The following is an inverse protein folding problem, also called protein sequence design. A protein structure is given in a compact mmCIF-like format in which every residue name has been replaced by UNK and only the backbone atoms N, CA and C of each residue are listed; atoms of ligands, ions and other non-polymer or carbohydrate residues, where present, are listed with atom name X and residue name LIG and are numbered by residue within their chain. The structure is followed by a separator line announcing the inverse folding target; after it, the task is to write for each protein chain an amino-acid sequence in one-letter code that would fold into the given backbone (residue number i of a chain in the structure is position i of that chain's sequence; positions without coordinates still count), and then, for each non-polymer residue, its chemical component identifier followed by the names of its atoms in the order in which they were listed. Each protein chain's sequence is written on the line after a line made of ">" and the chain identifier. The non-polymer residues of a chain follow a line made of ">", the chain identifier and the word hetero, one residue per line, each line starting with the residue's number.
data_IF_725143632163
#
_entry.id   IF_725143632163
#
_cell.length_a   1.000
_cell.length_b   1.000
_cell.length_c   1.000
_cell.angle_alpha   90.00
_cell.angle_beta   90.00
_cell.angle_gamma   90.00
#
_symmetry.space_group_name_H-M   'P 1'
#
loop_
_entity.id
_entity.type
_entity.pdbx_description
1 polymer ?
#
# COMPACT_ATOMS: atom_id res chain seq x y z
N UNK A 1 -2.08 -4.73 7.89
CA UNK A 1 -1.43 -3.54 7.34
C UNK A 1 -0.25 -4.14 6.80
N UNK A 2 -0.11 -3.64 5.31
CA UNK A 2 1.11 -4.08 4.35
C UNK A 2 1.90 -2.76 4.17
N UNK A 3 3.44 -2.76 5.11
CA UNK A 3 4.83 -1.94 5.16
C UNK A 3 5.67 -2.37 3.94
N UNK A 4 6.02 -0.97 3.95
CA UNK A 4 7.50 -1.27 3.05
C UNK A 4 8.71 -1.90 3.20
N UNK A 5 9.07 -2.53 3.08
CA UNK A 5 10.60 -3.31 3.57
C UNK A 5 11.52 -2.67 3.45
N UNK A 6 11.76 -2.03 1.90
CA UNK A 6 13.05 -1.06 1.54
C UNK A 6 13.02 -0.13 0.43
N UNK A 7 13.92 1.12 0.56
CA UNK A 7 13.68 1.76 -0.70
C UNK A 7 14.11 1.39 -2.24
N UNK A 8 14.89 0.12 -2.02
CA UNK A 8 15.52 -0.58 -3.43
C UNK A 8 14.27 -2.16 -3.69
N UNK A 9 13.89 -2.01 -4.72
CA UNK A 9 13.06 -2.91 -5.48
C UNK A 9 13.16 -3.38 -7.05
N UNK A 10 12.31 -4.05 -7.89
CA UNK A 10 12.91 -4.25 -9.22
C UNK A 10 12.43 -2.88 -9.85
N UNK A 11 12.15 -2.31 -9.41
CA UNK A 11 11.66 -1.06 -10.73
C UNK A 11 12.77 -0.29 -10.30
N UNK A 12 13.85 0.08 -9.48
CA UNK A 12 15.36 0.35 -8.89
C UNK A 12 15.98 -0.07 -10.46
N UNK A 13 15.66 -1.36 -10.31
CA UNK A 13 16.44 -2.15 -12.22
C UNK A 13 16.27 -1.68 -13.15
N UNK A 14 14.58 -1.32 -13.26
CA UNK A 14 14.23 -1.00 -14.87
C UNK A 14 14.49 0.60 -14.73
N UNK A 15 14.49 1.25 -13.80
CA UNK A 15 15.09 2.54 -13.97
C UNK A 15 15.12 2.92 -12.98
N UNK A 16 16.83 3.26 -13.13
CA UNK A 16 18.07 3.43 -11.40
C UNK A 16 17.79 4.71 -10.39
N UNK A 17 17.04 5.57 -11.45
CA UNK A 17 16.81 7.33 -10.86
C UNK A 17 15.47 6.83 -10.09
N UNK A 18 14.47 5.96 -10.42
CA UNK A 18 13.13 6.10 -9.80
C UNK A 18 13.46 5.89 -7.91
N UNK A 19 12.67 7.33 -7.77
CA UNK A 19 12.56 7.80 -6.21
C UNK A 19 13.60 8.13 -5.93
N UNK A 20 15.12 8.38 -6.75
CA UNK A 20 16.32 8.98 -6.26
C UNK A 20 16.00 10.12 -5.60
N UNK A 21 14.79 11.33 -5.70
CA UNK A 21 14.59 12.32 -5.19
C UNK A 21 14.16 12.52 -3.74
N UNK A 22 13.60 11.24 -3.45
CA UNK A 22 13.08 11.20 -1.98
C UNK A 22 13.97 11.54 -1.08
N UNK A 23 13.61 12.44 -0.03
CA UNK A 23 14.57 12.70 1.21
C UNK A 23 14.43 11.47 2.00
N UNK A 24 15.64 11.04 2.52
CA UNK A 24 15.91 10.20 3.89
C UNK A 24 14.63 10.43 4.54
N UNK A 25 13.99 9.81 5.59
CA UNK A 25 13.34 9.76 6.76
C UNK A 25 13.95 10.39 7.41
N UNK A 26 13.10 11.58 8.68
CA UNK A 26 14.12 12.03 9.77
C UNK A 26 14.44 11.59 10.78
N UNK A 27 15.57 11.78 11.35
CA UNK A 27 16.32 10.74 12.45
C UNK A 27 15.11 10.53 13.16
N UNK A 28 14.40 11.40 13.94
CA UNK A 28 13.38 11.31 15.29
C UNK A 28 12.02 10.11 14.23
N UNK A 29 12.23 9.89 13.35
CA UNK A 29 10.69 9.15 12.72
C UNK A 29 11.52 7.48 12.40
N UNK A 30 12.59 7.75 12.00
CA UNK A 30 13.37 6.23 12.12
C UNK A 30 12.85 4.79 13.53
N UNK A 31 13.22 5.48 15.19
CA UNK A 31 12.88 4.78 16.02
C UNK A 31 11.65 4.67 16.22
N UNK A 32 10.59 5.11 15.37
CA UNK A 32 8.91 4.87 15.47
C UNK A 32 8.65 3.63 14.42
N UNK A 33 9.50 3.12 13.26
CA UNK A 33 9.12 2.63 12.25
C UNK A 33 8.80 0.77 13.11
N UNK A 34 9.55 0.10 14.01
CA UNK A 34 9.27 -0.56 14.71
C UNK A 34 7.78 -0.92 15.80
N UNK A 35 7.70 0.06 16.01
CA UNK A 35 6.67 0.37 17.44
C UNK A 35 6.04 0.72 16.42
N UNK A 36 5.61 0.76 15.53
CA UNK A 36 4.66 0.72 14.45
C UNK A 36 3.96 -0.72 14.13
N UNK A 37 5.36 -1.27 14.19
CA UNK A 37 4.96 -2.97 13.50
C UNK A 37 4.31 -3.79 14.50
N UNK A 38 4.84 -3.04 15.94
CA UNK A 38 4.50 -3.56 17.19
C UNK A 38 3.40 -3.16 17.59
N UNK A 39 2.65 -2.46 17.44
CA UNK A 39 1.59 -1.97 18.13
C UNK A 39 0.49 -2.66 17.00
N UNK A 40 0.61 -2.90 15.97
CA UNK A 40 -0.22 -3.44 14.63
C UNK A 40 -0.28 -4.98 14.89
N UNK A 41 0.78 -5.07 15.61
CA UNK A 41 1.17 -6.70 16.02
C UNK A 41 -0.13 -6.93 17.40
N UNK A 42 0.09 -6.16 17.85
CA UNK A 42 -0.72 -6.38 19.44
C UNK A 42 -2.07 -5.78 19.12
N UNK A 43 -2.53 -5.44 18.11
CA UNK A 43 -3.62 -5.20 17.71
C UNK A 43 -4.37 -6.68 16.87
N UNK A 44 -3.91 -7.69 17.03
CA UNK A 44 -3.91 -9.07 16.19
C UNK A 44 -3.89 -8.51 14.41
N UNK A 45 -3.19 -7.86 13.82
CA UNK A 45 -3.47 -7.02 12.86
C UNK A 45 -2.13 -7.72 11.67
N UNK A 46 -2.45 -8.37 10.88
CA UNK A 46 -1.46 -8.94 10.10
C UNK A 46 -0.96 -8.01 9.57
N UNK A 47 0.57 -8.26 9.66
CA UNK A 47 1.70 -6.86 9.67
C UNK A 47 2.53 -7.58 8.67
N UNK A 48 2.37 -7.25 6.83
CA UNK A 48 3.12 -8.02 6.09
C UNK A 48 3.86 -6.90 5.32
N UNK A 49 5.71 -7.15 4.92
CA UNK A 49 6.22 -6.59 4.46
C UNK A 49 6.94 -8.09 3.69
N UNK A 50 7.58 -7.78 2.31
CA UNK A 50 8.05 -8.56 1.50
C UNK A 50 9.45 -8.29 0.82
N UNK A 51 10.79 -8.64 1.08
CA UNK A 51 11.52 -7.76 0.49
C UNK A 51 11.71 -7.81 -1.15
N UNK A 52 11.98 -7.19 -2.21
CA UNK A 52 11.95 -7.08 -3.33
C UNK A 52 10.68 -6.05 -3.70
N UNK A 53 9.65 -5.91 -2.87
CA UNK A 53 8.58 -5.74 -3.47
C UNK A 53 8.25 -4.31 -2.56
N UNK A 54 7.13 -3.61 -3.16
CA UNK A 54 6.74 -2.23 -2.14
C UNK A 54 5.50 -2.79 -1.81
N UNK A 55 4.58 -2.02 -1.09
CA UNK A 55 3.27 -1.85 -0.67
C UNK A 55 2.18 -2.20 -1.60
N UNK A 56 2.68 -1.19 -2.50
CA UNK A 56 1.61 -0.98 -3.47
C UNK A 56 1.24 -2.67 -4.18
N UNK A 57 2.27 -3.62 -4.74
CA UNK A 57 3.27 -4.61 -5.52
C UNK A 57 1.49 -5.55 -4.49
N UNK A 58 2.07 -6.02 -2.96
CA UNK A 58 1.39 -6.62 -1.92
C UNK A 58 0.16 -6.35 -2.31
N UNK A 59 -0.43 -5.11 -2.25
CA UNK A 59 -2.09 -4.60 -2.03
C UNK A 59 -2.77 -5.10 -3.31
N UNK A 60 -1.88 -4.99 -4.38
CA UNK A 60 -2.14 -5.29 -5.71
C UNK A 60 -2.80 -7.06 -5.63
N UNK A 61 -1.50 -7.36 -5.51
CA UNK A 61 -1.75 -9.12 -5.62
C UNK A 61 -2.74 -9.51 -4.52
N UNK A 62 -2.87 -9.07 -2.97
CA UNK A 62 -4.01 -9.38 -2.10
C UNK A 62 -5.20 -9.14 -3.04
N UNK A 63 -5.32 -7.87 -3.46
CA UNK A 63 -6.96 -7.18 -3.86
C UNK A 63 -7.04 -8.34 -5.12
N UNK A 64 -6.42 -8.88 -6.08
CA UNK A 64 -6.58 -9.15 -7.06
C UNK A 64 -7.32 -10.93 -6.73
N UNK A 65 -6.28 -10.90 -5.33
CA UNK A 65 -6.45 -12.57 -5.11
C UNK A 65 -7.67 -12.73 -4.27
N UNK A 66 -7.99 -11.94 -3.44
CA UNK A 66 -9.58 -11.74 -3.01
C UNK A 66 -10.55 -12.04 -4.40
N UNK A 67 -10.34 -10.49 -4.94
CA UNK A 67 -11.74 -10.96 -6.07
C UNK A 67 -11.56 -12.02 -6.74
N UNK A 68 -10.48 -12.46 -7.08
CA UNK A 68 -10.40 -13.93 -8.06
C UNK A 68 -11.11 -15.31 -7.50
N UNK A 69 -10.89 -14.95 -6.09
CA UNK A 69 -11.46 -15.96 -5.24
C UNK A 69 -13.36 -15.50 -4.84
N UNK A 70 -13.59 -14.81 -5.86
CA UNK A 70 -15.15 -14.24 -6.21
C UNK A 70 -15.43 -13.23 -4.53
N UNK A 71 -14.26 -12.94 -3.72
CA UNK A 71 -14.60 -12.16 -2.58
C UNK A 71 -14.74 -10.51 -3.02
N UNK A 72 -14.39 -9.22 -2.29
CA UNK A 72 -14.18 -8.05 -2.40
C UNK A 72 -13.19 -7.61 -1.52
N UNK A 73 -12.59 -6.44 -1.55
CA UNK A 73 -11.44 -5.94 -0.72
C UNK A 73 -11.71 -4.39 -0.81
N UNK A 74 -11.30 -3.74 0.55
CA UNK A 74 -11.28 -2.90 0.23
C UNK A 74 -9.97 -2.53 0.90
N UNK A 75 -9.37 -0.99 -0.12
CA UNK A 75 -8.18 -0.53 0.02
C UNK A 75 -8.33 0.63 1.11
N UNK A 76 -7.49 0.45 1.71
CA UNK A 76 -7.56 2.00 3.00
C UNK A 76 -5.89 2.64 2.83
N UNK A 77 -6.06 3.64 2.28
CA UNK A 77 -4.58 4.40 1.69
C UNK A 77 -5.10 5.50 1.08
N UNK A 78 -4.39 6.64 0.89
CA UNK A 78 -4.58 7.76 -0.02
C UNK A 78 -4.22 8.31 -1.28
N UNK A 79 -2.92 7.10 -1.27
CA UNK A 79 -2.51 6.72 -2.82
C UNK A 79 -3.24 6.57 -4.45
N UNK A 80 -3.09 7.53 -4.96
CA UNK A 80 -3.83 7.50 -5.97
C UNK A 80 -3.44 6.59 -6.82
N UNK A 81 -1.98 5.73 -7.09
CA UNK A 81 -1.35 4.99 -7.74
C UNK A 81 -2.32 3.44 -7.60
N UNK A 82 -2.84 3.30 -6.41
CA UNK A 82 -3.68 2.11 -5.77
C UNK A 82 -5.31 2.29 -6.94
N UNK A 83 -6.03 3.45 -6.91
CA UNK A 83 -6.88 3.64 -7.97
C UNK A 83 -7.05 2.70 -9.06
N UNK A 84 -6.06 2.74 -9.81
CA UNK A 84 -6.04 1.66 -10.92
C UNK A 84 -6.72 0.36 -10.90
N UNK A 85 -6.69 -0.21 -9.32
CA UNK A 85 -7.21 -1.23 -9.08
C UNK A 85 -8.90 -1.20 -8.82
N UNK A 86 -9.72 -0.06 -8.84
CA UNK A 86 -11.00 0.17 -8.66
C UNK A 86 -11.83 -0.51 -9.58
N UNK A 87 -12.88 -1.24 -8.91
CA UNK A 87 -13.51 -1.85 -10.06
C UNK A 87 -13.70 -3.01 -9.55
N UNK A 88 -14.70 -4.32 -10.41
CA UNK A 88 -15.26 -5.35 -9.66
C UNK A 88 -14.92 -5.93 -8.61
N UNK A 89 -15.26 -5.29 -7.57
CA UNK A 89 -15.31 -5.73 -6.43
C UNK A 89 -14.23 -5.17 -5.18
N UNK A 90 -13.40 -4.77 -5.81
CA UNK A 90 -12.19 -3.42 -5.26
C UNK A 90 -12.87 -2.21 -5.30
N UNK A 91 -12.91 -1.64 -3.74
CA UNK A 91 -13.17 -0.31 -3.38
C UNK A 91 -11.75 0.40 -2.71
N UNK A 92 -12.05 1.58 -2.29
CA UNK A 92 -10.94 2.72 -1.39
C UNK A 92 -11.44 3.47 -0.47
N UNK A 93 -11.00 3.31 0.23
CA UNK A 93 -11.49 4.76 1.41
C UNK A 93 -10.04 5.48 1.80
N UNK A 94 -10.17 6.19 1.44
CA UNK A 94 -8.56 7.41 1.36
C UNK A 94 -9.38 8.35 2.95
N UNK A 95 -8.30 8.21 4.01
CA UNK A 95 -8.66 8.09 5.80
C UNK A 95 -7.88 9.51 5.71
N UNK A 96 -7.32 10.43 5.00
CA UNK A 96 -7.24 11.45 5.53
C UNK A 96 -8.17 12.31 4.73
N UNK A 97 -9.26 11.89 3.91
CA UNK A 97 -10.20 12.68 3.64
C UNK A 97 -11.93 12.15 3.75
N UNK A 98 -11.62 10.95 4.51
CA UNK A 98 -12.54 10.38 4.64
C UNK A 98 -13.43 10.09 3.51
N UNK A 99 -12.58 9.90 2.37
CA UNK A 99 -13.93 9.68 1.17
C UNK A 99 -13.68 8.26 0.89
N UNK A 100 -15.22 7.39 0.37
CA UNK A 100 -15.27 6.21 -0.11
C UNK A 100 -14.90 6.85 -2.02
N UNK A 101 -13.96 5.61 -2.52
CA UNK A 101 -13.98 5.38 -4.43
C UNK A 101 -13.96 4.58 -4.32
N UNK A 102 -14.81 4.54 -5.53
CA UNK A 102 -15.67 3.31 -6.20
C UNK A 102 -15.29 3.99 -7.77
N UNK A 103 -16.03 3.15 -8.56
CA UNK A 103 -15.69 3.05 -10.18
C UNK A 103 -16.27 4.68 -10.97
N UNK A 104 -17.14 5.10 -10.19
CA UNK A 104 -17.74 6.23 -10.38
C UNK A 104 -16.98 7.52 -9.85
N UNK A 105 -15.47 7.52 -8.96
CA UNK A 105 -14.33 8.48 -9.05
C UNK A 105 -13.41 8.27 -9.73
N UNK A 106 -13.21 6.87 -10.25
CA UNK A 106 -11.93 6.86 -11.29
C UNK A 106 -12.34 6.94 -12.83
N UNK A 107 -13.70 6.48 -12.97
CA UNK A 107 -13.99 6.61 -14.62
C UNK A 107 -14.52 8.36 -15.07
N UNK A 108 -14.46 8.53 -16.32
CA UNK A 108 -14.62 9.71 -17.06
C UNK A 108 -15.69 9.73 -18.27
#
# INVERSE_FOLDING_TARGET
>A
MIFDHSSKTFRNEIYPAYKAQRPEPPEDLRPQFPLTRDATRAFNIACIETEGYEADDIIAAMACAARNAGGTATIISSDKDLMQLIGDGVDMLDPIKNKLIGPDEVFE
#
